data_IF_704356068835
#
_entry.id   IF_704356068835
#
_cell.length_a   1.000
_cell.length_b   1.000
_cell.length_c   1.000
_cell.angle_alpha   90.00
_cell.angle_beta   90.00
_cell.angle_gamma   90.00
#
_symmetry.space_group_name_H-M   'P 1'
#
loop_
_entity.id
_entity.type
_entity.pdbx_description
1 polymer ?
#
# COMPACT_ATOMS: atom_id res chain seq x y z
N UNK A 1 -30.35 -1.30 -13.88
CA UNK A 1 -31.08 0.17 -13.48
C UNK A 1 -29.85 1.12 -13.54
N UNK A 2 -30.31 1.96 -14.30
CA UNK A 2 -29.20 2.71 -14.17
C UNK A 2 -29.43 4.38 -13.65
N UNK A 3 -29.02 4.88 -12.44
CA UNK A 3 -29.39 6.14 -11.99
C UNK A 3 -29.69 7.18 -12.96
N UNK A 4 -30.24 7.93 -13.07
CA UNK A 4 -29.88 9.44 -13.69
C UNK A 4 -29.72 10.25 -12.68
N UNK A 5 -28.27 11.20 -13.26
CA UNK A 5 -28.01 12.28 -12.44
C UNK A 5 -28.98 13.32 -12.90
N UNK A 6 -29.06 14.40 -11.83
CA UNK A 6 -29.70 15.12 -12.21
C UNK A 6 -28.79 16.27 -11.53
N UNK A 7 -27.94 16.92 -12.50
CA UNK A 7 -27.25 18.04 -12.16
C UNK A 7 -27.99 19.74 -12.17
N UNK A 8 -26.90 20.60 -11.56
CA UNK A 8 -27.44 22.02 -11.93
C UNK A 8 -26.62 22.56 -12.75
N UNK A 9 -25.92 21.94 -13.21
CA UNK A 9 -24.77 22.50 -14.01
C UNK A 9 -26.11 22.30 -15.48
N UNK A 10 -25.45 24.04 -16.52
CA UNK A 10 -25.77 23.94 -17.30
C UNK A 10 -24.79 24.70 -18.50
N UNK A 11 -25.18 24.74 -20.12
CA UNK A 11 -24.92 25.10 -21.17
C UNK A 11 -22.83 24.48 -21.26
N UNK A 12 -22.40 25.14 -21.68
CA UNK A 12 -21.20 24.48 -22.11
C UNK A 12 -20.77 24.75 -23.26
N UNK A 13 -19.42 23.95 -23.71
CA UNK A 13 -19.13 23.13 -24.97
C UNK A 13 -20.48 22.46 -25.44
N UNK A 14 -20.76 22.62 -26.84
CA UNK A 14 -22.15 22.25 -27.31
C UNK A 14 -22.97 21.03 -26.60
N UNK A 15 -23.75 20.95 -25.59
CA UNK A 15 -24.06 19.96 -24.66
C UNK A 15 -24.78 19.16 -25.75
N UNK A 16 -24.54 17.78 -25.07
CA UNK A 16 -24.60 16.63 -26.28
C UNK A 16 -26.15 15.58 -25.52
N UNK A 17 -26.92 16.55 -24.84
CA UNK A 17 -27.78 16.07 -24.05
C UNK A 17 -29.09 17.34 -23.96
N UNK A 18 -30.16 17.18 -23.12
CA UNK A 18 -31.38 17.69 -23.01
C UNK A 18 -31.07 19.18 -22.21
N UNK A 19 -29.87 19.37 -22.00
CA UNK A 19 -29.45 20.64 -21.17
C UNK A 19 -30.38 20.61 -19.79
N UNK A 20 -30.61 19.72 -19.36
CA UNK A 20 -32.32 19.84 -18.16
C UNK A 20 -33.46 20.44 -18.45
N UNK A 21 -33.60 21.15 -19.38
CA UNK A 21 -34.46 22.40 -20.18
C UNK A 21 -34.72 23.02 -19.37
N UNK A 22 -35.71 23.27 -18.93
CA UNK A 22 -36.54 24.61 -18.25
C UNK A 22 -36.52 23.82 -16.44
N UNK A 23 -35.56 22.95 -15.84
CA UNK A 23 -36.06 22.70 -14.62
C UNK A 23 -35.00 23.59 -13.89
N UNK A 24 -35.16 23.99 -12.36
CA UNK A 24 -34.84 25.12 -11.42
C UNK A 24 -32.72 24.88 -11.98
N UNK A 25 -32.55 25.56 -12.05
CA UNK A 25 -31.04 25.68 -12.06
C UNK A 25 -30.32 26.01 -11.06
N UNK A 26 -30.59 26.41 -10.11
CA UNK A 26 -30.34 26.78 -8.79
C UNK A 26 -30.69 26.33 -7.88
N UNK A 27 -29.92 25.88 -6.58
CA UNK A 27 -30.33 24.93 -4.88
C UNK A 27 -30.18 26.39 -4.00
N UNK A 28 -30.74 26.42 -2.62
CA UNK A 28 -32.08 25.82 -2.65
C UNK A 28 -32.92 26.63 -3.73
N UNK A 29 -34.27 26.02 -4.11
CA UNK A 29 -35.35 26.25 -5.02
C UNK A 29 -36.66 25.78 -4.59
N UNK A 30 -37.62 26.73 -4.73
CA UNK A 30 -39.08 26.31 -4.12
C UNK A 30 -39.80 25.79 -5.32
N UNK A 31 -39.49 24.92 -6.68
CA UNK A 31 -39.58 24.65 -7.45
C UNK A 31 -40.00 23.10 -7.57
N UNK A 32 -39.49 22.56 -6.56
CA UNK A 32 -39.37 21.02 -6.62
C UNK A 32 -38.40 20.44 -7.70
N UNK A 33 -37.09 21.26 -7.89
CA UNK A 33 -36.02 21.20 -8.24
C UNK A 33 -35.12 20.09 -7.58
N UNK A 34 -33.70 19.40 -8.46
CA UNK A 34 -33.41 18.37 -7.61
C UNK A 34 -32.67 18.50 -6.40
N UNK A 35 -32.72 17.36 -5.30
CA UNK A 35 -32.61 17.86 -4.09
C UNK A 35 -30.94 16.48 -3.86
N UNK A 36 -30.23 16.78 -3.40
CA UNK A 36 -28.35 16.49 -3.29
C UNK A 36 -28.94 15.44 -2.16
N UNK A 37 -28.31 14.47 -2.66
CA UNK A 37 -28.05 13.15 -1.79
C UNK A 37 -27.59 13.58 -0.60
N UNK A 38 -27.64 13.23 0.68
CA UNK A 38 -27.54 13.59 1.92
C UNK A 38 -26.32 12.29 2.74
N UNK A 39 -25.21 12.21 2.05
CA UNK A 39 -24.46 10.99 3.15
C UNK A 39 -24.77 11.01 4.56
N UNK A 40 -25.28 9.72 5.26
CA UNK A 40 -25.14 10.14 6.85
C UNK A 40 -23.81 9.55 7.06
N UNK A 41 -22.80 9.00 6.38
CA UNK A 41 -21.55 8.67 6.69
C UNK A 41 -20.42 9.64 6.06
N UNK A 42 -20.10 10.51 7.47
CA UNK A 42 -18.81 11.39 7.13
C UNK A 42 -17.89 10.77 8.02
N UNK A 43 -16.85 10.41 7.31
CA UNK A 43 -15.80 10.46 8.40
C UNK A 43 -15.51 11.33 8.73
N UNK A 44 -14.44 11.44 9.56
CA UNK A 44 -13.51 12.58 10.46
C UNK A 44 -12.68 13.15 9.37
N UNK A 45 -12.03 14.05 9.29
CA UNK A 45 -11.19 14.48 8.71
C UNK A 45 -9.58 13.88 9.58
N UNK A 46 -8.93 13.05 9.43
CA UNK A 46 -7.64 12.71 10.43
C UNK A 46 -6.65 12.97 9.20
N UNK A 47 -5.40 13.51 10.55
CA UNK A 47 -4.13 13.69 9.74
C UNK A 47 -3.24 12.30 10.18
N UNK A 48 -2.71 11.86 9.12
CA UNK A 48 -2.10 10.78 9.38
C UNK A 48 -0.21 11.35 10.24
N UNK A 49 -0.40 10.43 11.05
CA UNK A 49 1.41 11.16 11.36
C UNK A 49 2.38 9.55 11.73
N UNK A 50 2.96 9.33 10.91
CA UNK A 50 3.51 7.70 11.15
C UNK A 50 4.85 8.12 12.10
N UNK A 51 4.87 7.22 12.83
CA UNK A 51 6.45 6.90 13.89
C UNK A 51 7.14 6.04 13.09
N UNK A 52 8.32 6.07 13.62
CA UNK A 52 9.19 4.60 12.92
C UNK A 52 8.49 3.44 13.48
N UNK A 53 8.05 2.95 12.38
CA UNK A 53 6.96 1.38 12.29
C UNK A 53 8.35 0.70 13.27
N UNK A 54 7.68 -0.15 14.06
CA UNK A 54 8.27 -1.52 14.68
C UNK A 54 7.48 -2.52 14.05
N UNK A 55 7.40 -2.81 12.40
CA UNK A 55 6.79 -3.61 11.81
C UNK A 55 7.15 -5.12 11.52
N UNK A 56 7.96 -5.49 13.04
CA UNK A 56 8.40 -6.82 13.04
C UNK A 56 7.89 -7.97 13.56
N UNK A 57 7.17 -7.86 14.09
CA UNK A 57 6.18 -9.03 15.31
C UNK A 57 5.38 -9.84 14.39
N UNK A 58 4.78 -9.36 13.31
CA UNK A 58 4.03 -10.46 12.35
C UNK A 58 4.87 -11.18 11.77
N UNK A 59 6.20 -10.65 11.19
CA UNK A 59 7.57 -11.30 10.57
C UNK A 59 8.14 -12.02 11.68
N UNK A 60 8.32 -11.80 12.95
CA UNK A 60 9.10 -12.86 13.65
C UNK A 60 8.23 -14.03 14.23
N UNK A 61 6.64 -13.35 14.54
CA UNK A 61 5.76 -15.06 14.63
C UNK A 61 5.53 -15.87 13.63
N UNK A 62 5.50 -15.08 11.94
CA UNK A 62 5.70 -16.42 10.77
C UNK A 62 6.93 -17.20 10.71
N UNK A 63 7.98 -16.61 11.10
CA UNK A 63 9.53 -17.10 10.94
C UNK A 63 9.68 -18.05 11.62
N UNK A 64 8.88 -17.55 13.11
CA UNK A 64 9.13 -19.00 14.20
C UNK A 64 8.66 -19.99 14.04
N UNK A 65 6.67 -19.49 13.99
CA UNK A 65 5.86 -20.35 14.66
C UNK A 65 5.30 -21.22 13.09
N UNK A 66 5.34 -21.06 12.26
CA UNK A 66 4.82 -21.53 10.79
C UNK A 66 5.89 -22.12 9.77
N UNK A 67 7.25 -21.63 9.61
CA UNK A 67 7.81 -22.12 8.42
C UNK A 67 9.01 -22.84 8.93
N UNK A 68 9.24 -23.97 8.47
CA UNK A 68 10.26 -25.24 9.11
C UNK A 68 11.30 -25.06 8.71
N UNK A 69 12.23 -25.66 9.64
CA UNK A 69 13.69 -26.20 9.78
C UNK A 69 14.53 -25.42 7.77
N UNK A 70 13.68 -26.68 7.47
CA UNK A 70 14.25 -26.66 5.83
C UNK A 70 13.71 -25.83 4.89
N UNK A 71 12.59 -24.61 5.33
CA UNK A 71 12.26 -23.66 4.43
C UNK A 71 12.65 -22.27 5.19
N UNK A 72 13.67 -22.24 6.43
CA UNK A 72 14.09 -21.38 6.59
C UNK A 72 15.20 -21.32 5.63
N UNK A 73 15.82 -22.43 5.82
CA UNK A 73 17.03 -22.51 4.66
C UNK A 73 16.96 -21.94 3.33
N UNK A 74 16.02 -22.60 2.25
CA UNK A 74 15.42 -22.03 1.06
C UNK A 74 15.02 -20.64 1.26
N UNK A 75 14.44 -19.97 2.28
CA UNK A 75 14.09 -18.27 2.92
C UNK A 75 15.56 -17.84 2.49
N UNK A 76 16.37 -18.15 3.08
CA UNK A 76 17.59 -17.56 3.05
C UNK A 76 18.38 -17.37 1.72
N UNK A 77 18.14 -18.87 1.10
CA UNK A 77 18.69 -19.17 -0.31
C UNK A 77 18.28 -17.88 -1.29
N UNK A 78 16.71 -17.81 -1.37
CA UNK A 78 16.19 -16.67 -1.93
C UNK A 78 16.72 -15.43 -1.84
N UNK A 79 16.69 -14.89 -0.01
CA UNK A 79 17.08 -13.58 -0.20
C UNK A 79 18.10 -13.31 -0.88
N UNK A 80 19.03 -14.16 -0.38
CA UNK A 80 20.83 -14.09 -0.78
C UNK A 80 20.83 -13.81 -2.07
N UNK A 81 20.32 -14.79 -3.06
CA UNK A 81 20.09 -14.72 -4.38
C UNK A 81 19.79 -13.33 -5.27
N UNK A 82 18.79 -12.97 -4.29
CA UNK A 82 17.84 -11.68 -4.87
C UNK A 82 18.77 -10.28 -4.40
N UNK A 83 19.60 -10.26 -3.57
CA UNK A 83 20.42 -9.45 -2.68
C UNK A 83 21.60 -9.42 -3.35
N UNK A 84 22.44 -10.68 -4.27
CA UNK A 84 23.63 -10.42 -4.36
C UNK A 84 24.07 -9.69 -5.51
N UNK A 85 23.10 -9.09 -6.34
CA UNK A 85 23.66 -7.83 -7.24
C UNK A 85 23.71 -6.38 -6.61
N UNK A 86 23.11 -6.73 -5.60
CA UNK A 86 22.65 -4.76 -5.18
C UNK A 86 24.32 -4.59 -4.56
N UNK A 87 24.28 -2.96 -4.08
CA UNK A 87 25.51 -2.23 -3.67
C UNK A 87 25.54 -2.50 -2.17
N UNK A 88 26.68 -2.76 -1.52
CA UNK A 88 27.53 -3.16 -0.19
C UNK A 88 26.12 -2.63 0.99
N UNK A 89 25.72 -1.36 0.55
CA UNK A 89 25.35 -0.95 1.77
C UNK A 89 23.77 -1.16 1.57
N UNK A 90 23.29 -1.63 0.60
CA UNK A 90 21.88 -2.54 0.83
C UNK A 90 22.02 -3.59 1.30
N UNK A 91 23.13 -4.50 1.29
CA UNK A 91 23.44 -5.88 2.30
C UNK A 91 23.25 -5.58 3.47
N UNK A 92 23.89 -4.49 4.20
CA UNK A 92 23.69 -3.70 5.57
C UNK A 92 22.49 -3.91 5.69
N UNK A 93 21.96 -3.01 5.50
CA UNK A 93 20.73 -2.51 5.20
C UNK A 93 19.53 -3.59 5.85
N UNK A 94 20.02 -4.81 4.76
CA UNK A 94 18.57 -5.88 4.92
C UNK A 94 19.06 -7.09 6.00
N UNK A 95 20.56 -7.14 6.19
CA UNK A 95 20.77 -7.66 7.33
C UNK A 95 20.61 -7.37 8.52
N UNK A 96 20.38 -5.45 8.45
CA UNK A 96 19.45 -4.89 10.13
C UNK A 96 18.52 -5.32 10.24
N UNK A 97 17.56 -5.15 8.85
CA UNK A 97 15.78 -5.56 8.92
C UNK A 97 15.49 -7.04 9.03
N UNK A 98 16.23 -7.92 8.57
CA UNK A 98 16.21 -9.37 8.88
C UNK A 98 16.92 -9.72 10.47
N UNK A 99 18.12 -9.05 10.67
CA UNK A 99 18.00 -9.13 12.33
C UNK A 99 17.25 -8.93 13.38
N UNK A 100 16.45 -7.90 12.99
CA UNK A 100 15.04 -6.91 13.61
C UNK A 100 13.90 -7.83 13.74
N UNK A 101 13.76 -8.51 12.12
CA UNK A 101 12.97 -10.27 12.69
C UNK A 101 13.31 -11.10 13.76
N UNK A 102 14.66 -11.48 13.11
CA UNK A 102 15.30 -12.50 14.20
C UNK A 102 16.67 -12.83 14.32
N UNK A 103 17.47 -12.76 14.99
CA UNK A 103 19.07 -12.56 15.22
C UNK A 103 19.32 -13.96 14.08
N UNK A 104 18.88 -15.05 14.21
CA UNK A 104 19.12 -16.17 13.61
C UNK A 104 19.13 -16.10 12.26
N UNK A 105 17.93 -15.30 11.78
CA UNK A 105 17.93 -14.83 9.93
C UNK A 105 18.92 -13.83 9.52
N UNK A 106 18.86 -12.75 10.58
CA UNK A 106 19.77 -11.96 9.27
C UNK A 106 21.51 -12.72 9.88
N UNK A 107 21.75 -13.28 10.92
CA UNK A 107 22.97 -13.98 10.79
C UNK A 107 23.17 -14.92 9.33
N UNK A 108 22.40 -15.71 9.24
CA UNK A 108 22.27 -16.50 8.12
C UNK A 108 22.54 -15.85 7.14
N UNK A 109 21.69 -14.87 6.74
CA UNK A 109 22.02 -13.66 5.52
C UNK A 109 23.30 -12.90 5.58
N UNK A 110 23.62 -12.81 6.40
CA UNK A 110 24.88 -12.29 6.58
C UNK A 110 26.10 -13.25 6.13
N UNK A 111 26.05 -13.81 6.79
CA UNK A 111 27.21 -15.19 6.62
C UNK A 111 27.20 -15.51 5.18
N UNK A 112 25.50 -15.72 4.65
CA UNK A 112 25.46 -16.60 2.85
C UNK A 112 26.18 -15.35 2.13
N UNK A 113 25.60 -14.02 2.29
CA UNK A 113 26.58 -12.68 1.36
C UNK A 113 27.79 -12.73 1.28
N UNK A 114 28.41 -13.32 2.84
CA UNK A 114 29.97 -13.02 2.67
C UNK A 114 30.04 -14.19 1.99
N UNK A 115 29.86 -15.45 2.15
CA UNK A 115 30.17 -16.64 1.41
C UNK A 115 30.25 -16.42 -0.45
N UNK A 116 29.27 -15.92 -0.72
CA UNK A 116 29.10 -15.42 -2.11
C UNK A 116 30.50 -14.39 -2.59
N UNK A 117 30.77 -13.48 -1.61
CA UNK A 117 32.00 -12.27 -1.70
C UNK A 117 33.15 -13.29 -2.16
N UNK A 118 33.67 -14.14 -1.44
CA UNK A 118 34.55 -14.91 -1.76
C UNK A 118 34.87 -15.83 -2.89
N UNK A 119 33.81 -16.09 -3.75
CA UNK A 119 33.92 -17.19 -4.63
C UNK A 119 34.21 -16.70 -6.05
N UNK A 120 34.75 -14.99 -6.27
CA UNK A 120 35.17 -14.05 -7.38
C UNK A 120 36.14 -14.08 -7.57
N UNK A 121 37.46 -14.61 -7.19
CA UNK A 121 38.69 -14.62 -6.86
C UNK A 121 39.28 -15.77 -7.75
#
# INVERSE_FOLDING_TARGET
>A
MRHRAFPYNRDGVPPVNDNERDIPNYYPNSFHGPVPYKNKHRVELIKIQEEEANNYDQAREWYINEIRPSERKRLVHNIVDSLKPAAKFLHDRAVDVYTRIHPDLGAQVRQALLANSTGDI
#
